data_IF_796421543774
#
_entry.id   IF_796421543774
#
_cell.length_a   1.000
_cell.length_b   1.000
_cell.length_c   1.000
_cell.angle_alpha   90.00
_cell.angle_beta   90.00
_cell.angle_gamma   90.00
#
_symmetry.space_group_name_H-M   'P 1'
#
loop_
_entity.id
_entity.type
_entity.pdbx_description
1 polymer ?
#
# COMPACT_ATOMS: atom_id res chain seq x y z
N UNK A 1 -17.16 5.03 5.94
CA UNK A 1 -15.90 5.66 5.08
C UNK A 1 -15.35 6.86 6.33
N UNK A 2 -13.73 6.77 6.84
CA UNK A 2 -13.23 7.24 7.79
C UNK A 2 -12.04 7.93 7.22
N UNK A 3 -12.05 9.69 7.28
CA UNK A 3 -11.39 10.77 6.37
C UNK A 3 -9.86 10.55 7.01
N UNK A 4 -9.63 9.86 8.12
CA UNK A 4 -8.21 9.86 8.46
C UNK A 4 -7.37 8.85 7.48
N UNK A 5 -8.20 8.36 6.56
CA UNK A 5 -6.95 7.57 5.53
C UNK A 5 -7.60 7.11 4.13
N UNK A 6 -7.54 8.94 3.43
CA UNK A 6 -8.69 8.97 2.61
C UNK A 6 -8.00 7.87 1.28
N UNK A 7 -8.97 7.54 0.43
CA UNK A 7 -8.30 6.52 -0.61
C UNK A 7 -7.97 7.41 -1.56
N UNK A 8 -6.74 6.75 -3.00
CA UNK A 8 -6.27 7.84 -3.82
C UNK A 8 -6.38 7.21 -4.99
N UNK A 9 -6.06 8.06 -5.70
CA UNK A 9 -6.23 7.69 -7.24
C UNK A 9 -5.80 8.78 -8.20
N UNK A 10 -6.15 8.48 -9.77
CA UNK A 10 -5.71 9.47 -10.48
C UNK A 10 -7.51 10.70 -10.81
N UNK A 11 -6.76 11.43 -10.84
CA UNK A 11 -8.07 12.45 -11.53
C UNK A 11 -8.18 12.79 -13.02
N UNK A 12 -8.67 13.87 -13.21
CA UNK A 12 -8.89 13.50 -15.17
C UNK A 12 -7.66 14.57 -15.71
N UNK A 13 -6.77 14.72 -14.65
CA UNK A 13 -5.62 15.85 -15.19
C UNK A 13 -4.63 14.40 -15.37
N UNK A 14 -4.95 13.32 -14.36
CA UNK A 14 -3.30 12.21 -14.47
C UNK A 14 -2.93 12.66 -13.39
N UNK A 15 -3.40 13.66 -11.86
CA UNK A 15 -2.58 13.29 -11.11
C UNK A 15 -3.14 13.10 -10.20
N UNK A 16 -2.12 12.45 -9.03
CA UNK A 16 -2.73 11.59 -7.85
C UNK A 16 -3.50 12.98 -7.16
N UNK A 17 -5.24 12.22 -6.81
CA UNK A 17 -6.12 12.89 -5.84
C UNK A 17 -6.77 12.41 -5.03
N UNK A 18 -7.31 12.61 -3.37
CA UNK A 18 -8.07 11.95 -2.84
C UNK A 18 -9.20 11.70 -3.41
N UNK A 19 -10.23 10.33 -3.33
CA UNK A 19 -11.28 9.94 -3.50
C UNK A 19 -12.32 10.44 -2.47
N UNK A 20 -13.42 11.07 -3.10
CA UNK A 20 -14.94 10.79 -2.00
C UNK A 20 -15.84 10.25 -2.55
N UNK A 21 -16.70 9.63 -1.48
CA UNK A 21 -18.04 9.01 -1.80
C UNK A 21 -18.56 10.04 -3.03
N UNK A 22 -19.24 9.53 -4.04
CA UNK A 22 -20.21 10.23 -5.05
C UNK A 22 -21.36 9.61 -4.36
N UNK A 23 -22.16 9.17 -5.68
CA UNK A 23 -23.13 8.37 -5.68
C UNK A 23 -23.23 7.09 -4.87
N UNK A 24 -23.58 6.88 -4.01
CA UNK A 24 -23.92 5.20 -2.89
C UNK A 24 -25.19 5.06 -2.76
N UNK A 25 -25.87 4.51 -3.90
CA UNK A 25 -27.46 4.45 -3.55
C UNK A 25 -27.83 2.80 -3.49
N UNK A 26 -28.28 2.51 -2.59
CA UNK A 26 -28.26 0.93 -2.40
C UNK A 26 -30.35 1.38 -2.25
N UNK A 27 -30.80 0.71 -2.83
CA UNK A 27 -32.31 0.63 -2.33
C UNK A 27 -32.58 -0.56 -2.47
N UNK A 28 -34.33 -0.42 -1.87
CA UNK A 28 -35.04 -1.91 -1.89
C UNK A 28 -36.61 -1.62 -2.32
N UNK A 29 -36.85 -2.21 -3.01
CA UNK A 29 -38.73 -1.96 -4.33
C UNK A 29 -39.50 -2.89 -3.35
N UNK A 30 -40.16 -2.11 -3.11
CA UNK A 30 -41.63 -2.66 -2.57
C UNK A 30 -42.76 -2.36 -3.19
N UNK A 31 -43.28 -3.55 -3.81
CA UNK A 31 -44.37 -3.36 -4.77
C UNK A 31 -45.87 -2.48 -3.94
N UNK A 32 -47.02 -2.66 -4.66
CA UNK A 32 -47.71 -1.59 -4.33
C UNK A 32 -49.04 -2.79 -3.11
N UNK A 33 -48.34 -3.90 -3.26
CA UNK A 33 -49.07 -4.58 -2.34
C UNK A 33 -48.38 -5.57 -1.25
N UNK A 34 -47.15 -4.62 -0.98
CA UNK A 34 -46.32 -5.08 0.11
C UNK A 34 -45.26 -5.89 0.26
N UNK A 35 -45.34 -6.60 -1.07
CA UNK A 35 -44.24 -6.94 -1.19
C UNK A 35 -42.65 -6.53 -2.13
N UNK A 36 -41.93 -7.73 -0.94
CA UNK A 36 -40.84 -7.00 -1.25
C UNK A 36 -40.32 -8.02 -2.78
N UNK A 37 -39.64 -6.77 -4.31
CA UNK A 37 -39.47 -7.30 -5.28
C UNK A 37 -37.85 -7.37 -5.20
N UNK A 38 -37.08 -6.35 -4.70
CA UNK A 38 -35.37 -6.39 -4.72
C UNK A 38 -35.21 -5.87 -3.21
N UNK A 39 -34.24 -6.25 -2.42
CA UNK A 39 -33.74 -5.87 -1.23
C UNK A 39 -32.41 -5.22 -1.33
N UNK A 40 -31.97 -4.27 -0.88
CA UNK A 40 -30.50 -3.82 -0.80
C UNK A 40 -29.97 -3.74 -2.22
N UNK A 41 -30.58 -3.51 -3.26
CA UNK A 41 -29.54 -3.61 -4.36
C UNK A 41 -29.05 -2.51 -4.60
N UNK A 42 -27.81 -2.50 -5.84
CA UNK A 42 -27.14 -1.43 -6.39
C UNK A 42 -27.80 -2.34 -7.70
N UNK A 43 -27.70 -1.22 -8.23
CA UNK A 43 -27.20 -0.83 -9.74
C UNK A 43 -26.28 -1.32 -10.59
N UNK A 44 -26.01 -1.42 -11.68
CA UNK A 44 -24.76 -1.60 -12.73
C UNK A 44 -24.78 -0.25 -13.44
N UNK A 45 -23.34 0.17 -13.52
CA UNK A 45 -23.71 0.84 -14.13
C UNK A 45 -23.64 0.67 -16.19
N UNK A 46 -23.61 1.42 -17.21
CA UNK A 46 -23.35 1.28 -18.43
C UNK A 46 -22.37 0.25 -18.41
N UNK A 47 -21.30 0.58 -17.75
CA UNK A 47 -19.77 -0.10 -18.11
C UNK A 47 -19.51 -1.77 -17.06
N UNK A 48 -20.83 -1.58 -17.06
CA UNK A 48 -21.03 -3.14 -16.25
C UNK A 48 -20.35 -2.63 -14.38
N UNK A 49 -19.96 -1.91 -14.06
CA UNK A 49 -19.15 -1.50 -12.70
C UNK A 49 -20.36 -1.40 -11.75
N UNK A 50 -20.08 -1.49 -10.18
CA UNK A 50 -20.76 -0.94 -9.42
C UNK A 50 -21.18 0.36 -9.56
N UNK A 51 -22.89 0.45 -9.32
CA UNK A 51 -23.71 2.07 -9.55
C UNK A 51 -23.08 2.47 -8.00
N UNK A 52 -22.21 2.27 -7.52
CA UNK A 52 -21.67 2.50 -6.15
C UNK A 52 -20.37 3.75 -6.83
N UNK A 53 -20.05 5.32 -6.60
CA UNK A 53 -19.18 5.58 -7.21
C UNK A 53 -18.33 6.58 -6.24
N UNK A 54 -17.01 6.56 -6.57
CA UNK A 54 -16.07 7.44 -5.85
C UNK A 54 -15.47 8.34 -6.68
N UNK A 55 -15.73 9.67 -6.52
CA UNK A 55 -15.28 10.85 -7.08
C UNK A 55 -13.95 11.26 -6.58
N UNK A 56 -12.76 11.79 -7.42
CA UNK A 56 -11.98 12.68 -7.07
C UNK A 56 -11.92 14.16 -6.97
N UNK A 57 -11.38 14.33 -5.59
CA UNK A 57 -11.78 15.85 -5.28
C UNK A 57 -10.40 16.60 -5.30
N UNK A 58 -10.55 17.68 -5.89
CA UNK A 58 -9.36 18.51 -5.33
C UNK A 58 -8.73 19.14 -4.54
N UNK A 59 -7.59 18.30 -3.87
CA UNK A 59 -7.46 18.69 -2.55
C UNK A 59 -6.52 20.14 -2.29
N UNK A 60 -6.96 20.59 -1.62
CA UNK A 60 -5.75 21.85 -1.15
C UNK A 60 -5.16 21.51 0.47
N UNK A 61 -4.12 22.07 0.74
CA UNK A 61 -3.61 22.00 2.14
C UNK A 61 -4.18 22.15 2.93
N UNK A 62 -4.63 21.56 4.02
CA UNK A 62 -5.52 22.34 5.40
C UNK A 62 -5.09 21.97 6.14
N UNK A 63 -3.88 21.00 6.57
CA UNK A 63 -2.49 21.26 7.53
C UNK A 63 -1.05 21.51 7.33
N UNK A 64 -0.64 21.85 8.45
CA UNK A 64 0.84 22.27 8.22
C UNK A 64 1.38 21.60 8.14
N UNK A 65 1.21 20.30 8.15
CA UNK A 65 2.25 19.26 8.61
C UNK A 65 1.39 18.19 7.44
N UNK A 66 2.87 17.88 6.56
CA UNK A 66 2.43 16.50 5.83
C UNK A 66 2.08 15.03 6.70
N UNK A 67 1.16 14.17 5.62
CA UNK A 67 1.11 12.63 6.16
C UNK A 67 2.65 12.10 6.24
N UNK A 68 2.23 10.74 6.79
CA UNK A 68 3.30 10.19 7.21
C UNK A 68 3.83 9.63 6.09
N UNK A 69 4.78 9.26 5.50
CA UNK A 69 5.54 8.43 4.40
C UNK A 69 4.10 6.98 4.11
N UNK A 70 4.35 6.46 5.50
CA UNK A 70 3.35 4.90 5.57
C UNK A 70 2.00 4.96 5.59
N UNK A 71 1.42 6.29 5.49
CA UNK A 71 -0.22 6.83 5.45
C UNK A 71 -1.02 6.00 3.78
N UNK A 72 0.07 6.67 2.76
CA UNK A 72 0.17 6.72 1.63
C UNK A 72 0.53 4.79 0.84
N UNK A 73 1.64 4.91 1.39
CA UNK A 73 2.65 3.63 0.90
C UNK A 73 2.49 2.43 1.72
N UNK A 74 1.72 2.35 2.80
CA UNK A 74 1.37 1.25 3.62
C UNK A 74 0.18 0.75 3.70
N UNK A 75 -0.45 1.55 3.27
CA UNK A 75 -1.95 1.73 3.81
C UNK A 75 -2.90 1.04 2.63
N UNK A 76 -3.70 0.09 2.57
CA UNK A 76 -4.34 -0.56 1.65
C UNK A 76 -5.48 -0.18 1.20
N UNK A 77 -6.28 0.91 1.91
CA UNK A 77 -7.34 1.55 2.19
C UNK A 77 -6.81 3.09 1.35
N UNK A 78 -5.62 3.64 1.67
CA UNK A 78 -5.36 4.55 0.41
C UNK A 78 -5.01 4.40 -0.54
N UNK A 79 -4.69 3.02 -1.04
CA UNK A 79 -4.31 2.45 -2.18
C UNK A 79 -5.79 1.91 -3.08
N UNK A 80 -6.65 2.53 -2.19
CA UNK A 80 -8.36 1.89 -2.61
C UNK A 80 -8.60 0.43 -2.95
N UNK A 81 -7.84 -0.62 -2.11
CA UNK A 81 -8.10 -1.84 -1.65
C UNK A 81 -9.04 -2.27 -0.39
N UNK A 82 -9.58 -0.92 0.31
CA UNK A 82 -10.33 -0.80 1.38
C UNK A 82 -9.49 -1.76 2.65
N UNK A 83 -10.44 -0.96 3.83
CA UNK A 83 -9.95 -1.48 5.30
C UNK A 83 -10.55 -3.05 5.52
N UNK A 84 -11.20 -3.60 4.40
CA UNK A 84 -11.65 -4.78 5.08
C UNK A 84 -12.40 -4.86 6.54
N UNK A 85 -12.83 -3.89 6.82
CA UNK A 85 -14.03 -3.80 8.26
C UNK A 85 -15.17 -4.18 7.81
N UNK A 86 -15.84 -3.82 6.29
CA UNK A 86 -16.93 -3.95 6.71
C UNK A 86 -17.03 -5.52 5.43
N UNK A 87 -18.12 -6.19 5.54
CA UNK A 87 -18.42 -7.55 4.96
C UNK A 87 -19.70 -7.30 4.87
N UNK A 88 -20.18 -7.24 3.34
CA UNK A 88 -21.50 -6.46 2.55
C UNK A 88 -22.37 -7.49 2.54
N UNK A 89 -21.93 -8.49 2.04
CA UNK A 89 -22.51 -9.92 2.45
C UNK A 89 -23.40 -10.29 3.04
N UNK A 90 -22.42 -10.26 4.55
CA UNK A 90 -23.29 -10.30 6.02
C UNK A 90 -24.60 -8.86 6.17
N UNK A 91 -24.44 -7.97 5.42
CA UNK A 91 -25.74 -7.08 5.32
C UNK A 91 -26.63 -7.55 4.29
N UNK A 92 -26.58 -8.29 3.77
CA UNK A 92 -27.68 -8.58 2.57
C UNK A 92 -27.28 -7.55 1.51
N UNK A 93 -26.47 -7.11 1.66
CA UNK A 93 -25.94 -6.64 0.35
C UNK A 93 -25.80 -7.18 -1.05
N UNK A 94 -26.39 -6.43 -2.40
CA UNK A 94 -25.95 -7.18 -3.93
C UNK A 94 -25.17 -7.42 -4.50
N UNK A 95 -23.91 -6.83 -3.34
CA UNK A 95 -21.96 -6.92 -4.06
C UNK A 95 -20.98 -7.55 -2.68
N UNK A 96 -20.44 -7.81 -2.76
CA UNK A 96 -19.22 -8.55 -1.97
C UNK A 96 -17.73 -7.66 -2.29
N UNK A 97 -17.60 -6.45 -2.41
CA UNK A 97 -16.43 -5.58 -2.05
C UNK A 97 -16.91 -4.40 -0.58
N UNK A 98 -16.00 -4.12 -0.10
CA UNK A 98 -16.19 -3.16 1.16
C UNK A 98 -16.40 -1.67 0.40
N UNK A 99 -17.22 -0.38 0.75
CA UNK A 99 -17.67 0.81 -0.06
C UNK A 99 -16.65 1.38 0.01
N UNK A 100 -15.24 1.33 0.48
CA UNK A 100 -14.24 2.15 0.44
C UNK A 100 -12.99 1.10 -0.35
N UNK A 101 -13.79 0.15 -0.90
CA UNK A 101 -12.69 -0.30 -1.91
C UNK A 101 -13.24 0.11 -3.40
N UNK A 102 -12.39 0.26 -4.28
CA UNK A 102 -12.31 0.79 -5.55
C UNK A 102 -12.04 0.52 -6.88
N UNK A 103 -11.01 -0.60 -6.08
CA UNK A 103 -9.98 -1.37 -7.05
C UNK A 103 -9.65 -2.70 -6.41
N UNK A 104 -9.68 -3.83 -6.88
CA UNK A 104 -9.36 -5.19 -6.64
C UNK A 104 -7.74 -5.21 -6.85
N UNK A 105 -6.91 -5.99 -6.53
CA UNK A 105 -5.58 -6.60 -6.06
C UNK A 105 -4.99 -7.09 -7.40
N UNK A 106 -6.04 -6.67 -8.48
CA UNK A 106 -5.21 -6.92 -9.79
C UNK A 106 -5.43 -5.75 -10.70
N UNK A 107 -5.96 -4.67 -9.91
CA UNK A 107 -6.22 -3.08 -10.80
C UNK A 107 -7.58 -3.02 -11.31
N UNK A 108 -8.05 -3.99 -11.33
CA UNK A 108 -9.43 -3.62 -11.78
C UNK A 108 -10.69 -2.85 -11.44
N UNK A 109 -11.15 -1.81 -12.03
CA UNK A 109 -11.84 -1.26 -10.97
C UNK A 109 -13.34 -1.81 -10.66
N UNK A 110 -13.80 -1.41 -9.72
CA UNK A 110 -14.99 -1.63 -8.70
C UNK A 110 -16.17 -1.10 -8.80
N UNK A 111 -16.07 0.35 -8.60
CA UNK A 111 -16.79 1.51 -8.29
C UNK A 111 -16.29 2.17 -8.94
N UNK A 112 -17.84 3.18 -9.50
CA UNK A 112 -17.79 3.92 -10.99
C UNK A 112 -17.28 5.65 -10.67
N UNK A 113 -16.72 6.06 -11.35
CA UNK A 113 -16.86 7.67 -11.05
C UNK A 113 -17.47 8.13 -12.17
N UNK A 114 -17.55 9.73 -11.98
CA UNK A 114 -18.68 10.87 -12.59
C UNK A 114 -17.61 11.26 -13.76
N UNK A 115 -16.08 11.40 -13.37
CA UNK A 115 -14.70 12.38 -13.81
C UNK A 115 -14.40 11.37 -15.03
N UNK A 116 -14.83 12.05 -16.20
CA UNK A 116 -13.48 11.29 -17.58
C UNK A 116 -12.44 11.47 -16.99
N UNK A 117 -11.48 10.64 -17.56
CA UNK A 117 -10.12 9.82 -17.50
C UNK A 117 -9.66 9.44 -15.80
N UNK A 118 -10.91 9.54 -15.11
CA UNK A 118 -10.25 9.58 -13.42
C UNK A 118 -10.66 8.12 -13.16
N UNK A 119 -9.62 7.59 -12.24
CA UNK A 119 -9.72 6.18 -12.09
C UNK A 119 -8.97 5.40 -10.89
N UNK A 120 -8.91 4.60 -10.09
CA UNK A 120 -8.06 4.50 -9.57
C UNK A 120 -6.84 3.32 -9.83
N UNK A 121 -5.59 3.40 -9.09
CA UNK A 121 -4.29 3.04 -9.74
C UNK A 121 -4.18 1.56 -10.19
N UNK A 122 -3.67 1.46 -11.29
CA UNK A 122 -3.71 0.20 -12.03
C UNK A 122 -2.43 -0.57 -11.12
N UNK A 123 -2.88 -2.11 -11.38
CA UNK A 123 -1.73 -2.84 -10.62
C UNK A 123 -0.09 -2.47 -10.73
N UNK A 124 0.47 -2.13 -11.78
CA UNK A 124 1.82 -1.90 -11.36
C UNK A 124 2.06 -0.32 -10.81
N UNK A 125 1.24 0.74 -10.46
CA UNK A 125 1.40 1.73 -9.50
C UNK A 125 0.77 1.12 -8.34
N UNK A 126 -0.04 0.57 -8.12
CA UNK A 126 -0.20 -0.19 -6.49
C UNK A 126 1.51 -1.11 -6.01
N UNK A 127 1.90 -1.53 -7.34
CA UNK A 127 3.00 -2.21 -7.54
C UNK A 127 4.17 -1.26 -6.57
N UNK A 128 4.13 -0.54 -7.71
CA UNK A 128 5.29 0.97 -7.06
C UNK A 128 5.17 1.24 -6.27
N UNK A 129 3.95 1.36 -5.55
CA UNK A 129 3.47 2.46 -4.22
C UNK A 129 4.08 1.46 -3.17
N UNK A 130 3.92 0.05 -3.41
CA UNK A 130 3.85 -0.40 -2.22
C UNK A 130 5.30 -1.50 -2.06
N UNK A 131 6.04 -1.06 -3.04
CA UNK A 131 7.70 -1.60 -2.97
C UNK A 131 8.39 -0.61 -2.36
N UNK A 132 7.75 1.05 -2.06
CA UNK A 132 8.38 1.67 -1.02
C UNK A 132 8.86 1.33 0.50
N UNK A 133 7.57 0.51 0.58
CA UNK A 133 7.32 -0.19 2.49
C UNK A 133 8.56 -0.98 2.68
N UNK A 134 9.58 -1.53 2.04
CA UNK A 134 10.22 -1.98 2.03
C UNK A 134 11.54 -1.36 2.57
N UNK A 135 11.47 -0.28 2.02
CA UNK A 135 12.46 0.81 1.53
C UNK A 135 12.91 1.74 2.94
N UNK A 136 11.44 2.23 3.25
CA UNK A 136 10.77 3.29 4.30
C UNK A 136 11.45 2.83 5.53
N UNK A 137 10.99 1.72 6.45
CA UNK A 137 11.71 1.22 7.43
C UNK A 137 13.11 1.53 8.01
N UNK A 138 13.92 0.99 7.17
CA UNK A 138 15.17 1.58 7.33
C UNK A 138 15.59 3.05 7.03
N UNK A 139 14.71 3.71 6.03
CA UNK A 139 15.25 5.34 5.73
C UNK A 139 14.60 6.19 6.50
N UNK A 140 13.25 6.11 7.20
CA UNK A 140 12.91 6.45 8.33
C UNK A 140 13.45 6.88 9.66
N UNK A 141 14.83 5.95 10.08
CA UNK A 141 15.59 6.30 10.65
C UNK A 141 16.66 7.09 10.13
N UNK A 142 16.87 7.44 9.24
CA UNK A 142 17.81 8.86 8.60
C UNK A 142 17.44 10.01 9.34
N UNK A 143 16.07 10.18 9.92
CA UNK A 143 15.87 11.32 10.79
C UNK A 143 17.18 11.20 11.98
N UNK A 144 17.55 10.51 12.62
CA UNK A 144 18.41 10.54 13.41
C UNK A 144 19.85 10.64 12.86
N UNK A 145 20.05 12.26 12.62
CA UNK A 145 21.67 12.43 12.55
C UNK A 145 22.51 11.71 13.15
N UNK A 146 22.52 11.60 13.96
CA UNK A 146 23.40 10.88 14.80
C UNK A 146 23.68 9.60 14.37
N UNK A 147 22.63 8.52 14.27
CA UNK A 147 22.25 7.05 14.12
C UNK A 147 22.97 7.25 12.74
N UNK A 148 22.28 7.82 11.69
CA UNK A 148 22.42 8.14 10.03
C UNK A 148 24.13 8.23 9.90
N UNK A 149 24.78 8.98 10.46
CA UNK A 149 26.32 9.40 10.77
C UNK A 149 27.29 8.12 10.45
N UNK A 150 26.71 7.50 11.87
CA UNK A 150 27.67 6.39 11.89
C UNK A 150 27.57 5.01 10.86
N UNK A 151 25.74 4.87 10.32
CA UNK A 151 25.82 3.98 9.21
C UNK A 151 26.93 4.41 8.06
N UNK A 152 26.78 6.18 7.53
CA UNK A 152 27.41 6.17 6.51
C UNK A 152 28.93 6.23 6.57
N UNK A 153 29.34 6.46 7.87
CA UNK A 153 30.64 6.42 8.30
C UNK A 153 31.11 5.29 8.25
N UNK A 154 30.50 4.29 8.60
CA UNK A 154 30.98 2.70 8.61
C UNK A 154 30.88 2.17 7.32
N UNK A 155 29.65 2.26 6.49
CA UNK A 155 29.52 1.56 4.95
C UNK A 155 30.09 2.46 3.76
N UNK A 156 29.93 3.86 4.28
CA UNK A 156 29.78 4.65 2.96
C UNK A 156 28.38 4.91 2.59
N UNK A 157 28.35 6.43 1.87
CA UNK A 157 27.14 6.70 1.39
C UNK A 157 26.47 5.93 0.19
N UNK A 158 25.32 5.48 0.26
CA UNK A 158 25.12 4.03 -0.44
C UNK A 158 24.84 5.20 -2.17
N UNK A 159 25.17 5.93 -2.92
CA UNK A 159 25.13 6.17 -4.40
C UNK A 159 24.88 5.60 -5.48
N UNK A 160 24.76 4.64 -4.83
CA UNK A 160 24.42 3.57 -6.24
C UNK A 160 23.93 2.30 -5.82
N UNK A 161 22.74 1.88 -6.64
CA UNK A 161 22.17 0.59 -6.69
C UNK A 161 22.58 -0.43 -6.37
N UNK A 162 23.75 -0.46 -7.02
CA UNK A 162 24.45 -2.13 -6.11
C UNK A 162 25.40 -1.76 -5.01
N UNK A 163 25.87 -0.48 -4.74
CA UNK A 163 26.59 -0.26 -3.08
C UNK A 163 25.53 -0.08 -1.93
N UNK A 164 24.14 0.37 -2.61
CA UNK A 164 22.94 -0.05 -1.38
C UNK A 164 22.74 -1.43 -1.32
N UNK A 165 22.80 -2.25 -2.30
CA UNK A 165 22.61 -3.55 -2.44
C UNK A 165 23.18 -4.43 -1.37
N UNK A 166 25.18 -3.84 -1.55
CA UNK A 166 25.93 -4.47 -1.10
C UNK A 166 25.85 -4.19 0.42
N UNK A 167 25.73 -2.93 0.89
CA UNK A 167 25.50 -2.61 1.96
C UNK A 167 24.10 -3.27 2.86
N UNK A 168 22.81 -3.11 2.57
CA UNK A 168 21.81 -4.10 2.88
C UNK A 168 21.98 -5.85 2.99
N UNK A 169 23.01 -6.40 1.94
CA UNK A 169 23.67 -7.45 1.63
C UNK A 169 24.03 -7.75 3.18
N UNK A 170 25.00 -7.16 3.71
CA UNK A 170 26.12 -6.99 5.04
C UNK A 170 25.31 -6.94 5.86
N UNK A 171 24.38 -5.68 6.41
CA UNK A 171 23.63 -5.83 7.54
C UNK A 171 22.72 -6.85 7.90
N UNK A 172 21.99 -7.31 6.36
CA UNK A 172 21.41 -8.79 6.83
C UNK A 172 21.77 -9.80 7.12
N UNK A 173 23.17 -10.35 6.83
CA UNK A 173 24.46 -11.48 6.97
C UNK A 173 24.88 -11.39 8.39
N UNK A 174 25.49 -9.57 8.65
CA UNK A 174 26.19 -9.56 10.03
C UNK A 174 24.76 -9.58 10.84
N UNK A 175 24.17 -8.61 10.82
CA UNK A 175 22.90 -8.75 11.97
C UNK A 175 22.02 -10.02 12.42
N UNK A 176 21.91 -10.81 11.07
CA UNK A 176 20.88 -11.77 11.05
C UNK A 176 22.20 -13.13 11.61
N UNK A 177 23.36 -13.29 11.66
CA UNK A 177 24.22 -14.01 12.49
C UNK A 177 24.37 -13.56 13.65
N UNK A 178 24.24 -12.11 14.12
CA UNK A 178 24.67 -12.06 15.86
C UNK A 178 22.87 -11.74 16.36
N UNK A 179 21.86 -12.16 16.09
CA UNK A 179 20.56 -12.28 16.44
C UNK A 179 20.41 -14.19 16.97
N UNK A 180 21.10 -14.47 15.76
CA UNK A 180 20.99 -15.93 16.05
C UNK A 180 22.12 -16.80 17.37
N UNK A 181 23.40 -15.79 17.35
CA UNK A 181 24.86 -15.67 18.17
C UNK A 181 24.55 -14.73 19.55
N UNK A 182 23.38 -15.05 20.08
CA UNK A 182 23.80 -14.17 21.30
C UNK A 182 24.62 -15.41 22.47
N UNK A 183 26.04 -15.12 21.87
CA UNK A 183 27.26 -15.35 22.91
C UNK A 183 28.41 -14.70 22.17
N UNK A 184 29.16 -13.81 22.73
CA UNK A 184 30.33 -13.31 22.84
C UNK A 184 30.81 -12.64 21.63
N UNK A 185 31.43 -11.57 21.96
CA UNK A 185 32.54 -11.32 20.92
C UNK A 185 33.07 -11.53 20.23
N UNK A 186 33.66 -11.33 19.05
CA UNK A 186 34.56 -10.80 18.93
C UNK A 186 34.13 -9.73 17.31
N UNK A 187 35.52 -8.86 17.22
CA UNK A 187 36.38 -8.17 16.64
C UNK A 187 36.90 -8.68 15.45
N UNK A 188 36.36 -7.97 14.37
CA UNK A 188 36.57 -8.79 13.04
C UNK A 188 37.84 -8.55 12.48
N UNK A 189 39.08 -9.11 12.67
CA UNK A 189 40.72 -8.90 12.02
C UNK A 189 40.21 -9.02 10.57
N UNK A 190 40.48 -8.08 9.67
CA UNK A 190 40.85 -8.31 8.21
C UNK A 190 41.91 -9.24 7.87
N UNK A 191 41.46 -10.57 7.81
CA UNK A 191 42.32 -11.84 6.68
C UNK A 191 41.41 -13.14 7.11
N UNK A 192 40.33 -13.58 6.04
CA UNK A 192 40.24 -14.92 6.31
C UNK A 192 39.80 -15.40 4.71
N UNK A 193 40.62 -16.03 3.93
CA UNK A 193 40.66 -16.50 3.01
C UNK A 193 39.73 -17.87 2.51
N UNK A 194 38.39 -17.50 3.42
CA UNK A 194 37.44 -19.01 3.32
C UNK A 194 35.95 -19.09 2.79
N UNK A 195 36.07 -18.23 1.38
CA UNK A 195 34.50 -18.39 0.26
C UNK A 195 34.54 -19.50 -0.33
N UNK A 196 35.27 -20.58 -0.54
CA UNK A 196 35.31 -21.95 -1.42
C UNK A 196 35.16 -23.26 -0.16
N UNK A 197 34.82 -23.30 1.03
CA UNK A 197 34.71 -24.19 1.96
C UNK A 197 33.01 -24.24 1.86
N UNK A 198 32.01 -23.41 2.23
CA UNK A 198 30.49 -23.00 2.21
C UNK A 198 30.05 -23.72 1.25
N UNK A 199 30.35 -23.44 0.39
CA UNK A 199 29.64 -24.32 -0.99
C UNK A 199 29.84 -25.35 -1.16
N UNK A 200 30.82 -26.96 -0.66
CA UNK A 200 30.84 -27.73 -0.71
C UNK A 200 29.54 -28.57 0.57
N UNK A 201 29.07 -28.11 1.37
CA UNK A 201 28.49 -28.68 2.43
C UNK A 201 26.77 -28.80 2.12
N UNK A 202 26.69 -28.01 1.03
CA UNK A 202 24.87 -28.28 0.13
C UNK A 202 24.73 -28.91 -0.43
N UNK A 203 25.52 -30.23 -0.61
CA UNK A 203 25.08 -30.66 -1.91
C UNK A 203 25.03 -32.50 -1.72
N UNK A 204 24.94 -32.85 -0.18
CA UNK A 204 24.59 -33.77 0.31
C UNK A 204 23.00 -33.52 1.10
#
# INVERSE_FOLDING_TARGET
MRWEDPILGLNSRGNVAPYEVGCQVIYTHIDKDGKTIESNKVFKTASGLSGLAQNPVQPHSISRQARSCEDCHNNPKALGLGDGLLDPSSQGWSFNFPLDKIVDEQGKQLQDNAHDGARPFSKEEIDRINRLNLCISCHSEMKDDQLWKKVTDINGFAKTNELHKQILSKIFRENGYNLLDNDSTNTINSNDSNSESIIKKMEN
#
